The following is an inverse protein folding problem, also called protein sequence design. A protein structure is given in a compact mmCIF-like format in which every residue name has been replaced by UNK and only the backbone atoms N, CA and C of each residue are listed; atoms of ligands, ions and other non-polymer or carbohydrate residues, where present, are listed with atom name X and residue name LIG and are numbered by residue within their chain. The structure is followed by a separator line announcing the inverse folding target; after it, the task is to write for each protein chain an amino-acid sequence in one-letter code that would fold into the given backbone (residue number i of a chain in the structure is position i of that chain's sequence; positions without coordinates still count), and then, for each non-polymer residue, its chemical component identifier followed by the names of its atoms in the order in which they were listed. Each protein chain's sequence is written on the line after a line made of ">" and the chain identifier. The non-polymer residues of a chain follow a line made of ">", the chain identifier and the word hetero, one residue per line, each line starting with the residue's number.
data_IF_840837187692
#
_entry.id   IF_840837187692
#
_cell.length_a   1.000
_cell.length_b   1.000
_cell.length_c   1.000
_cell.angle_alpha   90.00
_cell.angle_beta   90.00
_cell.angle_gamma   90.00
#
_symmetry.space_group_name_H-M   'P 1'
#
loop_
_entity.id
_entity.type
_entity.pdbx_description
1 polymer ?
#
# COMPACT_ATOMS: atom_id res chain seq x y z
N UNK A 1 -17.51 5.70 -16.92
CA UNK A 1 -15.89 5.22 -16.23
C UNK A 1 -15.66 6.52 -15.37
N UNK A 2 -15.97 6.63 -13.88
CA UNK A 2 -15.41 7.62 -12.97
C UNK A 2 -14.46 7.95 -13.01
N UNK A 3 -13.53 8.89 -13.34
CA UNK A 3 -11.98 9.09 -13.16
C UNK A 3 -11.55 9.64 -12.31
N UNK A 4 -10.61 8.43 -11.45
CA UNK A 4 -10.57 8.49 -9.92
C UNK A 4 -8.84 8.99 -10.61
N UNK A 5 -8.36 10.18 -9.95
CA UNK A 5 -7.08 10.25 -9.77
C UNK A 5 -6.16 10.10 -8.83
N UNK A 6 -5.15 9.50 -8.41
CA UNK A 6 -4.47 8.59 -7.74
C UNK A 6 -3.64 9.65 -7.13
N UNK A 7 -3.06 9.70 -6.19
CA UNK A 7 -1.82 10.77 -5.19
C UNK A 7 -0.35 9.55 -5.16
N UNK A 8 0.45 10.16 -5.77
CA UNK A 8 1.93 9.86 -5.76
C UNK A 8 1.90 9.19 -4.60
N UNK A 9 2.47 8.35 -4.29
CA UNK A 9 3.09 7.80 -3.07
C UNK A 9 3.91 9.13 -2.37
N UNK A 10 3.38 9.13 -1.07
CA UNK A 10 4.42 10.65 0.09
C UNK A 10 4.50 9.52 0.58
N UNK A 11 5.57 9.46 0.93
CA UNK A 11 6.53 8.29 1.94
C UNK A 11 6.08 8.00 3.30
N UNK A 12 4.62 8.03 4.20
CA UNK A 12 4.39 7.40 5.33
C UNK A 12 4.05 6.33 4.96
N UNK A 13 5.29 5.76 5.44
CA UNK A 13 4.95 4.08 5.95
C UNK A 13 4.50 3.71 7.40
N UNK A 14 3.55 3.26 7.64
CA UNK A 14 2.93 3.18 8.75
C UNK A 14 3.90 1.55 8.77
N UNK A 15 4.61 1.61 10.29
CA UNK A 15 5.11 0.38 11.05
C UNK A 15 4.79 -0.45 11.96
N UNK A 16 5.20 -1.47 12.62
CA UNK A 16 4.59 -1.85 13.79
C UNK A 16 4.62 -3.12 14.34
N UNK A 17 3.95 -3.77 14.89
CA UNK A 17 4.16 -5.38 15.28
C UNK A 17 2.38 -6.06 15.24
N UNK A 18 2.27 -6.83 14.75
CA UNK A 18 1.27 -7.78 14.82
C UNK A 18 0.68 -7.94 16.36
N UNK A 19 -0.09 -8.74 16.28
CA UNK A 19 -0.34 -9.15 18.01
C UNK A 19 -0.01 -10.48 18.27
N UNK A 20 0.91 -11.04 17.02
CA UNK A 20 1.28 -12.09 17.58
C UNK A 20 2.94 -11.83 17.47
N UNK A 21 3.58 -10.48 17.17
CA UNK A 21 4.68 -10.21 17.45
C UNK A 21 5.46 -10.22 16.20
N UNK A 22 4.87 -10.22 14.94
CA UNK A 22 5.40 -10.63 14.05
C UNK A 22 5.31 -9.10 13.11
N UNK A 23 6.46 -8.09 13.15
CA UNK A 23 6.74 -6.80 12.20
C UNK A 23 5.94 -6.76 11.09
N UNK A 24 5.23 -5.31 10.45
CA UNK A 24 4.60 -5.20 9.79
C UNK A 24 5.28 -3.93 8.86
N UNK A 25 5.07 -3.47 7.32
CA UNK A 25 5.25 -2.30 7.43
C UNK A 25 3.73 -2.08 6.42
N UNK A 26 3.16 -0.99 6.21
CA UNK A 26 1.84 -0.66 5.47
C UNK A 26 1.73 0.34 5.23
N UNK A 27 1.38 0.80 3.60
CA UNK A 27 1.04 2.14 3.07
C UNK A 27 -0.14 2.45 2.74
N UNK A 28 -1.13 3.55 2.76
CA UNK A 28 -1.95 3.77 2.40
C UNK A 28 -2.13 4.46 0.96
N UNK A 29 -2.48 3.68 0.05
CA UNK A 29 -3.09 4.63 -1.58
C UNK A 29 -3.95 5.27 -1.21
N UNK A 30 -3.95 7.01 -1.38
CA UNK A 30 -5.06 7.97 -1.41
C UNK A 30 -5.41 8.07 -2.48
N UNK A 31 -6.59 8.51 -3.23
CA UNK A 31 -7.04 9.66 -4.17
C UNK A 31 -8.32 10.12 -4.30
N UNK A 32 -9.11 11.24 -5.32
CA UNK A 32 -10.24 11.72 -5.38
C UNK A 32 -10.96 11.40 -6.93
N UNK A 33 -11.89 11.19 -6.41
CA UNK A 33 -12.51 11.50 -7.76
C UNK A 33 -12.57 12.42 -8.41
N UNK A 34 -11.90 12.88 -9.75
CA UNK A 34 -11.61 13.87 -10.63
C UNK A 34 -13.12 14.52 -11.30
N UNK A 35 -14.14 13.94 -10.69
CA UNK A 35 -15.17 14.16 -11.04
C UNK A 35 -16.08 15.17 -9.58
N UNK A 36 -15.26 14.97 -8.71
CA UNK A 36 -15.55 15.81 -7.29
C UNK A 36 -14.72 16.79 -6.94
N UNK A 37 -15.04 17.33 -5.95
CA UNK A 37 -13.91 18.54 -5.62
C UNK A 37 -13.22 17.35 -4.63
N UNK A 38 -11.71 18.09 -4.74
CA UNK A 38 -10.40 17.40 -4.54
C UNK A 38 -10.24 17.16 -3.24
N UNK A 39 -11.20 18.04 -2.34
CA UNK A 39 -10.70 17.32 -0.53
C UNK A 39 -12.05 16.40 -0.22
N UNK A 40 -12.46 15.75 -1.57
CA UNK A 40 -12.77 13.99 -0.94
C UNK A 40 -12.05 13.27 -1.51
N UNK A 41 -10.51 13.49 -0.95
CA UNK A 41 -9.68 12.43 -0.69
C UNK A 41 -10.01 11.21 0.13
N UNK A 42 -9.97 10.07 -0.12
CA UNK A 42 -10.30 8.67 0.41
C UNK A 42 -9.24 7.67 0.57
N UNK A 43 -8.51 7.11 1.10
CA UNK A 43 -8.10 5.91 1.20
C UNK A 43 -8.66 5.01 0.17
N UNK A 44 -8.22 4.47 -1.00
CA UNK A 44 -8.21 3.61 -2.23
C UNK A 44 -7.81 2.40 -1.85
N UNK A 45 -6.27 1.99 -1.58
CA UNK A 45 -5.86 0.77 -1.40
C UNK A 45 -5.20 0.89 0.04
N UNK A 46 -5.34 -0.13 0.61
CA UNK A 46 -3.71 -0.28 1.62
C UNK A 46 -3.32 -1.55 1.25
N UNK A 47 -1.87 -1.55 1.63
CA UNK A 47 -1.46 -2.54 1.47
C UNK A 47 -0.61 -2.77 2.39
N UNK A 48 -0.75 -4.20 3.05
CA UNK A 48 0.64 -4.76 4.59
C UNK A 48 1.41 -5.86 3.93
N UNK A 49 2.97 -5.47 4.76
CA UNK A 49 3.31 -5.95 4.29
C UNK A 49 3.92 -7.41 6.11
N UNK A 50 4.05 -8.07 6.17
CA UNK A 50 4.34 -8.91 7.11
C UNK A 50 5.43 -9.75 7.38
N UNK A 51 6.19 -9.47 7.91
CA UNK A 51 7.46 -10.77 8.10
C UNK A 51 7.00 -11.57 9.30
N UNK A 52 6.97 -12.73 9.11
CA UNK A 52 6.93 -13.96 9.55
C UNK A 52 7.82 -14.56 9.77
N UNK A 53 8.25 -16.05 10.44
CA UNK A 53 9.45 -16.38 10.94
C UNK A 53 9.80 -17.52 9.38
N UNK A 54 8.94 -17.73 8.78
CA UNK A 54 8.86 -18.73 7.43
C UNK A 54 8.92 -17.88 6.03
N UNK A 55 8.29 -16.96 5.89
CA UNK A 55 8.11 -15.65 5.07
C UNK A 55 7.63 -14.19 4.94
N UNK A 56 7.95 -13.15 3.99
CA UNK A 56 7.61 -12.05 3.68
C UNK A 56 5.75 -12.10 3.10
N UNK A 57 4.36 -12.20 3.38
CA UNK A 57 3.59 -12.16 2.94
C UNK A 57 3.30 -10.86 2.56
N UNK A 58 2.21 -10.14 1.66
CA UNK A 58 2.13 -8.96 1.58
C UNK A 58 0.83 -9.11 1.09
N UNK A 59 -0.22 -8.43 1.63
CA UNK A 59 -1.82 -8.26 1.61
C UNK A 59 -2.44 -6.79 0.69
N UNK A 60 -3.07 -6.79 -0.28
CA UNK A 60 -3.38 -5.70 -1.39
C UNK A 60 -5.11 -5.24 -0.88
N UNK A 61 -5.69 -4.82 0.11
CA UNK A 61 -7.00 -4.61 0.04
C UNK A 61 -7.33 -3.11 -0.27
N UNK A 62 -8.11 -3.36 -1.40
CA UNK A 62 -8.58 -2.56 -2.19
C UNK A 62 -9.91 -2.29 -1.63
N UNK A 63 -9.80 -1.07 -1.13
CA UNK A 63 -10.89 0.01 0.11
C UNK A 63 -12.07 0.41 -1.29
N UNK A 64 -11.91 1.08 -1.87
CA UNK A 64 -12.94 1.51 -3.43
C UNK A 64 -12.69 0.13 -4.31
N UNK A 65 -14.06 0.06 -5.19
CA UNK A 65 -14.10 -0.57 -6.18
C UNK A 65 -13.64 -0.28 -7.67
N UNK A 66 -13.41 1.28 -8.03
CA UNK A 66 -12.37 1.39 -9.17
C UNK A 66 -11.20 1.33 -8.66
N UNK A 67 -10.68 1.23 -7.34
CA UNK A 67 -9.01 1.26 -7.44
C UNK A 67 -8.30 -0.08 -7.93
N UNK A 68 -8.86 -1.39 -8.01
CA UNK A 68 -9.26 -3.06 -8.66
C UNK A 68 -8.85 -2.82 -9.68
N UNK A 69 -10.11 -2.35 -10.70
CA UNK A 69 -10.03 -1.87 -12.40
C UNK A 69 -8.89 -1.19 -12.74
N UNK A 70 -8.20 0.40 -12.11
CA UNK A 70 -7.43 1.10 -12.56
C UNK A 70 -5.99 0.72 -12.70
N UNK A 71 -5.59 1.31 -13.87
CA UNK A 71 -4.09 0.15 -13.99
C UNK A 71 -3.48 0.80 -13.52
N UNK A 72 -3.09 2.26 -12.86
CA UNK A 72 -2.24 3.00 -12.39
C UNK A 72 -2.31 2.63 -11.27
N UNK A 73 -3.45 2.41 -10.10
CA UNK A 73 -4.08 1.91 -8.78
C UNK A 73 -3.08 1.11 -8.83
N UNK A 74 -3.21 -0.50 -9.74
CA UNK A 74 -2.31 -1.62 -9.71
C UNK A 74 -1.14 -1.48 -10.12
N UNK A 75 -0.07 -0.50 -10.69
CA UNK A 75 1.43 -0.44 -11.03
C UNK A 75 1.66 -0.05 -9.39
N UNK A 76 1.04 1.05 -8.91
CA UNK A 76 1.26 1.93 -7.82
C UNK A 76 1.83 0.62 -7.01
N UNK A 77 0.34 -0.15 -6.56
CA UNK A 77 0.26 -1.17 -5.44
C UNK A 77 1.29 -2.37 -5.72
N UNK A 78 1.41 -2.50 -7.38
CA UNK A 78 2.77 -3.49 -7.44
C UNK A 78 3.81 -2.94 -7.02
N UNK A 79 4.50 -1.43 -7.43
CA UNK A 79 5.60 -0.89 -6.82
C UNK A 79 5.80 -0.86 -5.17
N UNK A 80 4.32 -0.50 -4.63
CA UNK A 80 4.46 -0.13 -2.95
C UNK A 80 4.76 -1.74 -2.75
N UNK A 81 4.31 -3.05 -3.45
CA UNK A 81 4.20 -4.51 -2.47
C UNK A 81 6.21 -4.79 -3.08
N UNK A 82 6.88 -4.32 -3.32
CA UNK A 82 7.94 -4.77 -3.66
C UNK A 82 9.04 -4.09 -3.15
N UNK A 83 8.54 -2.58 -3.39
CA UNK A 83 9.41 -1.85 -2.18
C UNK A 83 9.17 -2.13 -0.53
N UNK A 84 8.42 -2.53 0.14
CA UNK A 84 7.81 -3.06 1.35
C UNK A 84 8.74 -4.11 2.06
N UNK A 85 8.64 -5.23 0.47
CA UNK A 85 9.48 -6.56 0.34
C UNK A 85 10.72 -6.47 0.59
N UNK A 86 11.24 -5.13 -0.18
CA UNK A 86 12.57 -5.18 -0.16
C UNK A 86 13.17 -4.51 1.41
N UNK A 87 12.50 -3.62 1.82
CA UNK A 87 12.56 -3.02 2.97
C UNK A 87 12.73 -4.33 4.23
N UNK A 88 12.02 -5.27 4.01
CA UNK A 88 12.12 -6.35 5.10
C UNK A 88 13.39 -7.52 4.87
N UNK A 89 13.84 -7.11 3.49
CA UNK A 89 15.40 -8.07 3.01
C UNK A 89 16.30 -7.39 3.85
N UNK A 90 16.50 -5.89 3.19
CA UNK A 90 17.51 -5.13 3.52
C UNK A 90 18.15 -4.73 5.31
N UNK A 91 17.01 -4.82 5.78
CA UNK A 91 17.21 -4.96 7.44
C UNK A 91 18.06 -5.81 7.82
N UNK A 92 17.88 -7.09 7.01
CA UNK A 92 19.10 -8.35 7.26
C UNK A 92 20.32 -8.59 6.69
N UNK A 93 20.91 -7.23 5.84
CA UNK A 93 22.25 -7.38 5.63
C UNK A 93 22.56 -5.76 5.78
N UNK A 94 22.62 -5.97 6.86
CA UNK A 94 23.31 -4.34 8.04
C UNK A 94 23.33 -5.48 9.31
N UNK A 95 23.04 -6.17 9.63
CA UNK A 95 23.42 -7.21 10.79
C UNK A 95 24.14 -8.53 10.82
#
# INVERSE_FOLDING_TARGET
>A
MRNWEFMEWTENIDHGTTTKGFPFYQVGISGWNADGPSSNKEQLIRIRTVKNNLSITTHIDYLHPDARFNLNARRLAKEITFYLEDSFRDEFSRT
#
